data_IF_938113635594
#
_entry.id   IF_938113635594
#
_cell.length_a   1.000
_cell.length_b   1.000
_cell.length_c   1.000
_cell.angle_alpha   90.00
_cell.angle_beta   90.00
_cell.angle_gamma   90.00
#
_symmetry.space_group_name_H-M   'P 1'
#
loop_
_entity.id
_entity.type
_entity.pdbx_description
1 polymer ?
#
# COMPACT_ATOMS: atom_id res chain seq x y z
N UNK A 1 3.83 26.18 -0.64
CA UNK A 1 3.25 25.19 -1.80
C UNK A 1 3.23 23.74 -0.67
N UNK A 2 2.18 23.37 -0.16
CA UNK A 2 2.15 21.96 0.95
C UNK A 2 2.25 21.10 -0.08
N UNK A 3 3.38 20.38 0.18
CA UNK A 3 4.13 19.46 -0.89
C UNK A 3 3.25 18.09 -0.05
N UNK A 4 2.29 17.81 -0.48
CA UNK A 4 1.85 16.60 0.29
C UNK A 4 1.60 15.30 -0.86
N UNK A 5 2.11 14.31 -0.47
CA UNK A 5 2.67 13.16 -0.70
C UNK A 5 1.41 12.20 -0.38
N UNK A 6 1.00 11.38 -1.39
CA UNK A 6 0.06 10.02 -0.36
C UNK A 6 0.58 8.61 -1.21
N UNK A 7 0.78 7.92 0.01
CA UNK A 7 1.57 7.22 0.03
C UNK A 7 0.80 5.67 0.41
N UNK A 8 0.29 5.01 -0.68
CA UNK A 8 -0.32 3.96 -0.90
C UNK A 8 0.27 2.54 -0.42
N UNK A 9 -0.19 1.68 0.70
CA UNK A 9 0.36 0.79 0.33
C UNK A 9 -0.67 -0.66 0.77
N UNK A 10 -0.78 -1.29 -0.52
CA UNK A 10 -1.66 -2.30 -0.79
C UNK A 10 -1.09 -3.39 -0.36
N UNK A 11 -1.90 -4.62 0.93
CA UNK A 11 -0.59 -5.56 1.14
C UNK A 11 -1.51 -6.96 0.91
N UNK A 12 -1.18 -7.82 0.39
CA UNK A 12 -2.25 -8.96 0.11
C UNK A 12 -1.78 -9.93 1.31
N UNK A 13 -2.62 -9.97 2.44
CA UNK A 13 -2.62 -10.77 3.36
C UNK A 13 -2.57 -12.45 2.92
N UNK A 14 -3.61 -12.53 2.41
CA UNK A 14 -4.14 -14.44 2.08
C UNK A 14 -5.07 -14.24 0.74
N UNK A 15 -5.45 -15.54 0.29
CA UNK A 15 -5.92 -15.64 -1.15
C UNK A 15 -7.76 -14.85 -0.70
N UNK A 16 -8.15 -14.39 0.52
CA UNK A 16 -9.16 -13.77 0.78
C UNK A 16 -9.46 -12.09 1.28
N UNK A 17 -8.27 -11.91 1.62
CA UNK A 17 -8.03 -10.49 1.86
C UNK A 17 -7.07 -9.86 1.57
N UNK A 18 -7.27 -8.14 1.33
CA UNK A 18 -6.50 -7.37 1.37
C UNK A 18 -6.28 -6.41 2.76
N UNK A 19 -5.45 -5.30 2.75
CA UNK A 19 -5.42 -4.51 3.32
C UNK A 19 -4.68 -3.38 2.80
N UNK A 20 -5.62 -1.97 2.50
CA UNK A 20 -5.30 -1.09 1.96
C UNK A 20 -4.55 -0.31 3.17
N UNK A 21 -3.22 0.23 3.11
CA UNK A 21 -3.10 1.45 4.17
C UNK A 21 -2.56 2.56 3.32
N UNK A 22 -3.37 3.58 3.71
CA UNK A 22 -2.88 5.30 3.44
C UNK A 22 -2.34 6.15 4.14
N UNK A 23 -1.17 6.73 3.96
CA UNK A 23 -0.55 7.64 5.00
C UNK A 23 -0.34 9.38 3.57
N UNK A 24 -0.50 10.36 4.39
CA UNK A 24 -0.98 11.60 4.29
C UNK A 24 0.81 11.88 4.50
N UNK A 25 1.87 12.50 3.71
CA UNK A 25 2.87 12.76 4.38
C UNK A 25 3.31 14.27 3.40
N UNK A 26 3.82 15.42 4.45
CA UNK A 26 4.52 16.54 3.72
C UNK A 26 5.67 16.34 3.47
N UNK A 27 5.94 15.92 2.22
CA UNK A 27 7.69 15.92 1.93
C UNK A 27 8.30 16.72 2.25
N UNK A 28 8.53 18.17 2.88
CA UNK A 28 9.41 19.11 3.16
C UNK A 28 9.59 19.03 4.51
N UNK A 29 8.81 18.52 5.29
CA UNK A 29 8.92 18.34 6.80
C UNK A 29 9.51 16.87 6.88
N UNK A 30 9.08 15.80 6.00
CA UNK A 30 9.07 14.11 6.26
C UNK A 30 7.82 13.75 7.64
N UNK A 31 7.07 14.48 7.50
CA UNK A 31 5.87 14.34 8.84
C UNK A 31 4.83 14.05 8.16
N UNK A 32 4.30 12.95 9.17
CA UNK A 32 2.71 11.91 8.70
C UNK A 32 1.73 13.35 8.94
N UNK A 33 0.35 13.37 8.39
CA UNK A 33 -0.32 14.51 8.69
C UNK A 33 -1.79 13.67 8.65
N UNK A 34 -1.27 12.15 8.42
CA UNK A 34 -2.33 11.17 8.93
C UNK A 34 -2.31 9.63 8.08
N UNK A 35 -2.73 8.31 9.06
CA UNK A 35 -2.98 7.28 8.20
C UNK A 35 -4.67 6.87 8.11
N UNK A 36 -4.11 5.97 7.44
CA UNK A 36 -6.12 5.67 7.33
C UNK A 36 -5.71 4.02 7.03
N UNK A 37 -6.52 3.02 6.92
CA UNK A 37 -6.60 1.66 7.15
C UNK A 37 -8.24 1.48 6.57
N UNK A 38 -7.99 0.15 5.54
CA UNK A 38 -9.03 -0.19 4.79
C UNK A 38 -9.03 -1.94 4.78
N UNK A 39 -9.61 -2.76 4.67
CA UNK A 39 -9.88 -4.01 4.65
C UNK A 39 -11.05 -4.11 3.51
N UNK A 40 -10.44 -5.22 2.47
CA UNK A 40 -11.50 -5.61 1.29
C UNK A 40 -10.42 -6.73 1.00
N UNK A 41 -11.81 -7.94 0.37
CA UNK A 41 -11.83 -9.02 -0.17
C UNK A 41 -10.59 -9.18 -1.47
N UNK A 42 -10.05 -10.16 -1.45
CA UNK A 42 -9.03 -10.38 -2.57
C UNK A 42 -9.83 -11.04 -3.30
N UNK A 43 -10.70 -10.38 -3.96
CA UNK A 43 -11.33 -11.11 -5.13
C UNK A 43 -11.24 -9.73 -6.14
N UNK A 44 -11.69 -10.02 -7.53
CA UNK A 44 -12.07 -8.98 -8.76
C UNK A 44 -12.93 -7.73 -8.13
N UNK A 45 -13.68 -7.72 -7.51
CA UNK A 45 -14.63 -6.94 -6.82
C UNK A 45 -14.18 -6.15 -5.63
N UNK A 46 -13.27 -6.59 -5.03
CA UNK A 46 -12.66 -6.01 -3.57
C UNK A 46 -11.52 -5.25 -4.02
N UNK A 47 -11.04 -5.78 -5.25
CA UNK A 47 -9.79 -4.91 -5.94
C UNK A 47 -10.48 -3.93 -6.86
N UNK A 48 -11.60 -3.41 -7.17
CA UNK A 48 -11.93 -2.48 -7.70
C UNK A 48 -12.68 -1.73 -6.33
N UNK A 49 -13.02 -2.19 -5.19
CA UNK A 49 -13.50 -1.36 -4.48
C UNK A 49 -12.36 -0.65 -4.06
N UNK A 50 -10.94 -1.41 -3.70
CA UNK A 50 -9.81 -0.69 -3.45
C UNK A 50 -9.04 0.18 -4.04
N UNK A 51 -9.22 -0.14 -5.38
CA UNK A 51 -8.91 1.02 -6.54
C UNK A 51 -9.85 2.36 -6.77
N UNK A 52 -11.04 2.34 -6.37
CA UNK A 52 -11.64 3.42 -6.45
C UNK A 52 -11.43 4.53 -4.30
N UNK A 53 -11.00 3.19 -3.50
CA UNK A 53 -10.84 3.95 -2.14
C UNK A 53 -9.22 4.24 -2.53
N UNK A 54 -8.69 3.93 -2.88
CA UNK A 54 -6.88 4.38 -3.78
C UNK A 54 -7.51 6.10 -4.00
N UNK A 55 -8.09 5.74 -5.37
CA UNK A 55 -8.63 7.46 -5.85
C UNK A 55 -9.26 8.49 -5.09
N UNK A 56 -10.48 7.91 -4.24
CA UNK A 56 -11.09 8.75 -3.02
C UNK A 56 -9.78 9.49 -2.11
N UNK A 57 -8.74 8.26 -1.83
CA UNK A 57 -7.95 9.18 -0.95
C UNK A 57 -6.77 9.91 -1.50
N UNK A 58 -6.76 9.68 -2.61
CA UNK A 58 -5.72 10.73 -3.55
C UNK A 58 -6.10 12.29 -3.87
N UNK A 59 -7.18 12.10 -4.11
CA UNK A 59 -8.09 13.20 -4.59
C UNK A 59 -7.05 13.47 -5.67
N UNK A 60 -6.87 15.19 -5.33
CA UNK A 60 -5.44 16.18 -6.18
C UNK A 60 -4.40 15.90 -5.81
N UNK A 61 -3.39 15.04 -5.20
CA UNK A 61 -2.59 14.82 -4.55
C UNK A 61 -1.43 14.23 -5.11
N UNK A 62 -0.36 14.65 -5.57
CA UNK A 62 0.86 13.23 -6.07
C UNK A 62 0.43 11.70 -4.91
N UNK A 63 0.55 10.67 -5.61
CA UNK A 63 0.68 9.44 -5.25
C UNK A 63 2.05 8.75 -5.30
N UNK A 64 1.90 7.68 -5.05
CA UNK A 64 3.05 6.91 -4.62
C UNK A 64 2.07 5.19 -4.16
N UNK A 65 2.74 4.50 -4.95
CA UNK A 65 1.92 3.02 -4.46
C UNK A 65 3.07 2.25 -4.26
N UNK A 66 2.90 0.89 -3.35
CA UNK A 66 3.68 -0.44 -3.18
C UNK A 66 2.21 -1.50 -3.10
N UNK A 67 2.54 -2.36 -3.45
CA UNK A 67 1.99 -3.61 -3.52
C UNK A 67 2.84 -4.74 -3.26
N UNK A 68 2.73 -5.09 -1.72
CA UNK A 68 3.27 -6.43 -1.03
C UNK A 68 2.78 -7.35 -0.40
N UNK A 69 3.20 -8.94 -1.27
CA UNK A 69 2.22 -9.73 -1.32
C UNK A 69 2.61 -10.88 -0.05
N UNK A 70 1.95 -10.94 1.08
CA UNK A 70 2.50 -11.71 2.60
C UNK A 70 1.98 -13.02 2.26
N UNK A 71 0.35 -13.43 1.38
CA UNK A 71 0.28 -14.19 1.33
C UNK A 71 0.70 -15.82 0.67
N UNK A 72 1.16 -16.47 1.72
CA UNK A 72 2.34 -17.80 1.26
C UNK A 72 1.47 -18.87 0.51
N UNK A 73 0.23 -18.44 0.56
CA UNK A 73 -1.04 -19.34 -0.37
C UNK A 73 -1.52 -18.48 -2.30
N UNK A 74 -1.24 -19.66 -3.07
CA UNK A 74 -1.77 -19.12 -4.29
C UNK A 74 -3.35 -18.98 -4.33
N UNK A 75 -4.08 -17.67 -4.80
CA UNK A 75 -5.60 -17.65 -5.00
C UNK A 75 -6.07 -16.09 -4.93
N UNK A 76 -7.59 -16.10 -4.63
CA UNK A 76 -7.72 -14.69 -4.52
C UNK A 76 -7.87 -13.93 -6.26
N UNK A 77 -7.76 -12.33 -6.43
CA UNK A 77 -8.14 -12.08 -7.44
C UNK A 77 -7.02 -12.45 -8.37
N UNK A 78 -5.70 -12.41 -8.06
CA UNK A 78 -4.52 -12.77 -8.94
C UNK A 78 -4.34 -14.08 -9.59
N UNK A 79 -4.44 -14.68 -8.42
CA UNK A 79 -4.28 -16.58 -8.90
C UNK A 79 -3.06 -17.25 -9.04
N UNK A 80 -1.95 -16.09 -8.71
CA UNK A 80 -0.75 -16.49 -8.74
C UNK A 80 0.20 -15.68 -7.83
N UNK A 81 1.06 -16.00 -7.57
CA UNK A 81 2.22 -15.23 -6.54
C UNK A 81 2.54 -14.17 -7.53
N UNK A 82 2.14 -12.92 -6.48
CA UNK A 82 2.69 -11.81 -7.12
C UNK A 82 3.90 -11.39 -6.20
N UNK A 83 5.03 -10.77 -7.01
CA UNK A 83 6.05 -9.96 -6.91
C UNK A 83 5.73 -9.01 -6.49
N UNK A 84 6.63 -8.35 -5.03
CA UNK A 84 6.45 -7.16 -4.29
C UNK A 84 7.00 -5.69 -5.02
N UNK A 85 6.34 -4.67 -5.03
CA UNK A 85 6.43 -3.76 -6.04
C UNK A 85 6.43 -2.65 -4.81
N UNK A 86 7.71 -1.44 -4.74
CA UNK A 86 8.43 -1.64 -5.77
C UNK A 86 9.94 -2.72 -5.41
N UNK A 87 10.41 -2.99 -6.10
CA UNK A 87 11.75 -4.56 -5.94
C UNK A 87 12.61 -4.00 -4.95
N UNK A 88 12.52 -2.44 -4.85
CA UNK A 88 13.71 -1.77 -3.81
C UNK A 88 13.28 -2.06 -2.35
N UNK A 89 12.28 -3.02 -1.75
CA UNK A 89 11.37 -2.73 -0.90
C UNK A 89 12.12 -3.38 0.61
N UNK A 90 13.09 -4.22 0.13
CA UNK A 90 13.75 -4.86 1.01
C UNK A 90 13.31 -6.15 1.70
N UNK A 91 13.93 -6.66 3.25
CA UNK A 91 13.13 -7.73 3.87
C UNK A 91 12.21 -7.77 3.91
N UNK A 92 10.75 -7.90 3.60
CA UNK A 92 9.77 -8.28 4.14
C UNK A 92 9.14 -8.77 5.14
N UNK A 93 9.82 -10.46 5.14
CA UNK A 93 9.19 -11.38 6.09
C UNK A 93 9.42 -10.69 7.51
N UNK A 94 8.14 -11.26 8.21
CA UNK A 94 8.00 -10.93 9.88
C UNK A 94 8.15 -9.61 10.14
N UNK A 95 7.75 -8.95 9.47
CA UNK A 95 7.45 -7.45 9.40
C UNK A 95 6.10 -7.24 10.17
N UNK A 96 5.18 -6.39 10.87
CA UNK A 96 4.17 -5.65 10.95
C UNK A 96 3.64 -5.00 9.77
N UNK A 97 2.00 -5.02 9.77
CA UNK A 97 1.88 -4.41 8.63
C UNK A 97 2.00 -2.59 8.61
N UNK A 98 2.08 -2.45 9.75
CA UNK A 98 2.70 -0.52 9.98
C UNK A 98 3.98 -0.45 9.74
N UNK A 99 5.23 -1.69 9.67
CA UNK A 99 6.62 -1.54 9.19
C UNK A 99 6.76 -1.84 8.06
N UNK A 100 5.60 -2.49 6.91
CA UNK A 100 5.47 -2.39 5.61
C UNK A 100 5.25 -1.39 5.48
N UNK A 101 3.98 -0.29 5.71
CA UNK A 101 3.66 0.82 5.27
C UNK A 101 5.22 2.00 5.54
N UNK A 102 5.79 1.90 6.43
CA UNK A 102 6.79 2.58 6.81
C UNK A 102 8.30 1.81 5.62
N UNK A 103 8.19 0.57 5.77
CA UNK A 103 9.13 0.54 4.17
C UNK A 103 8.38 0.73 3.08
N UNK A 104 7.07 0.69 2.73
CA UNK A 104 7.03 1.69 1.91
C UNK A 104 7.11 3.01 1.43
N UNK A 105 6.43 3.87 2.60
CA UNK A 105 7.44 5.25 2.94
C UNK A 105 8.84 5.59 2.62
N UNK A 106 9.84 5.32 3.30
CA UNK A 106 10.97 4.84 2.88
C UNK A 106 11.84 4.71 1.46
N UNK A 107 10.93 3.48 1.02
CA UNK A 107 11.44 3.70 -0.64
C UNK A 107 11.12 4.48 -1.68
N UNK A 108 9.84 4.94 -1.29
CA UNK A 108 9.16 5.92 -2.40
C UNK A 108 9.30 7.29 -2.12
N UNK A 109 10.19 7.44 -1.00
CA UNK A 109 10.72 9.08 -0.64
C UNK A 109 12.12 9.10 -0.71
N UNK A 110 12.99 7.87 -0.78
CA UNK A 110 14.34 7.82 -1.20
C UNK A 110 14.42 8.61 -2.74
N UNK A 111 14.88 9.44 -2.81
CA UNK A 111 15.67 10.06 -3.97
C UNK A 111 16.85 10.33 -3.49
#
# INVERSE_FOLDING_TARGET
>A
MSEILVIITLLILSPTELKLISERVNVVSGRSEGKSEFVFENTKGGFSSASDKIRSLKGNEPSRECLINLSEKDGGFYGLPIKNSPKNLGETKGLTHMELAELCKKAVLKK
#
